data_IF_918121877359
#
_entry.id   IF_918121877359
#
_cell.length_a   1.000
_cell.length_b   1.000
_cell.length_c   1.000
_cell.angle_alpha   90.00
_cell.angle_beta   90.00
_cell.angle_gamma   90.00
#
_symmetry.space_group_name_H-M   'P 1'
#
loop_
_entity.id
_entity.type
_entity.pdbx_description
1 polymer ?
#
# COMPACT_ATOMS: atom_id res chain seq x y z
N UNK A 1 -4.53 2.22 -11.89
CA UNK A 1 -3.12 2.08 -10.51
C UNK A 1 -2.16 1.13 -11.64
N UNK A 2 -1.00 1.53 -10.65
CA UNK A 2 0.59 0.92 -11.45
C UNK A 2 1.16 0.81 -10.44
N UNK A 3 2.15 -0.23 -10.51
CA UNK A 3 3.40 -0.46 -9.41
C UNK A 3 4.36 0.78 -9.99
N UNK A 4 4.33 0.84 -11.02
CA UNK A 4 5.60 1.73 -11.44
C UNK A 4 5.41 2.96 -12.29
N UNK A 5 5.66 3.55 -12.13
CA UNK A 5 5.73 5.17 -13.43
C UNK A 5 5.72 4.64 -14.38
N UNK A 6 6.38 4.22 -15.58
CA UNK A 6 6.97 3.82 -16.55
C UNK A 6 6.09 2.47 -17.18
N UNK A 7 5.38 2.84 -18.07
CA UNK A 7 4.32 1.94 -18.43
C UNK A 7 4.72 1.06 -19.59
N UNK A 8 5.80 1.00 -19.90
CA UNK A 8 6.52 0.76 -21.56
C UNK A 8 6.45 -1.05 -21.34
N UNK A 9 6.98 -1.38 -20.25
CA UNK A 9 6.63 -3.14 -19.85
C UNK A 9 5.81 -3.74 -19.44
N UNK A 10 4.49 -2.81 -19.64
CA UNK A 10 3.41 -3.69 -19.41
C UNK A 10 2.34 -3.28 -20.36
N UNK A 11 2.47 -2.21 -21.43
CA UNK A 11 1.38 -2.15 -22.75
C UNK A 11 2.03 -1.91 -23.47
N UNK A 12 3.48 -1.80 -23.56
CA UNK A 12 4.27 -1.77 -24.90
C UNK A 12 4.27 -0.10 -25.28
N UNK A 13 3.41 0.29 -24.95
CA UNK A 13 3.18 2.00 -25.27
C UNK A 13 4.39 2.88 -24.24
N UNK A 14 5.55 3.53 -25.41
CA UNK A 14 6.72 4.41 -24.23
C UNK A 14 6.08 5.74 -23.69
N UNK A 15 6.31 5.28 -22.56
CA UNK A 15 5.95 7.23 -21.65
C UNK A 15 5.86 5.98 -20.52
N UNK A 16 5.41 7.45 -19.16
CA UNK A 16 4.98 7.15 -17.78
C UNK A 16 3.63 7.39 -18.02
N UNK A 17 3.07 7.25 -16.19
CA UNK A 17 1.46 7.79 -16.54
C UNK A 17 1.05 9.20 -16.14
N UNK A 18 2.23 10.15 -16.08
CA UNK A 18 1.79 11.83 -15.99
C UNK A 18 1.92 12.05 -17.97
N UNK A 19 2.21 11.02 -18.72
CA UNK A 19 1.96 12.05 -19.91
C UNK A 19 0.80 11.35 -20.91
N UNK A 20 -0.12 10.55 -20.09
CA UNK A 20 -1.50 10.47 -20.56
C UNK A 20 -2.53 11.07 -19.35
N UNK A 21 -3.55 11.06 -20.12
CA UNK A 21 -4.81 11.55 -19.12
C UNK A 21 -5.58 10.19 -19.06
N UNK A 22 -6.27 10.57 -17.98
CA UNK A 22 -6.92 8.73 -17.25
C UNK A 22 -7.44 8.10 -18.32
N UNK A 23 -8.20 8.86 -19.31
CA UNK A 23 -9.10 8.25 -20.45
C UNK A 23 -8.62 7.80 -20.92
N UNK A 24 -7.23 8.08 -21.52
CA UNK A 24 -5.86 7.44 -22.80
C UNK A 24 -5.63 6.02 -22.11
N UNK A 25 -5.25 6.38 -20.55
CA UNK A 25 -4.78 5.26 -19.53
C UNK A 25 -5.91 3.79 -19.50
N UNK A 26 -7.00 4.07 -19.12
CA UNK A 26 -7.98 3.43 -18.80
C UNK A 26 -8.57 2.36 -19.93
N UNK A 27 -8.36 2.94 -21.76
CA UNK A 27 -7.70 2.49 -22.62
C UNK A 27 -6.57 1.50 -22.97
N UNK A 28 -5.51 1.47 -22.49
CA UNK A 28 -4.59 0.78 -22.68
C UNK A 28 -4.85 -0.53 -22.03
N UNK A 29 -4.09 -1.70 -23.04
CA UNK A 29 -4.67 -3.44 -22.55
C UNK A 29 -2.92 -2.91 -21.35
N UNK A 30 -3.00 -3.69 -20.66
CA UNK A 30 -1.87 -4.15 -19.65
C UNK A 30 -1.54 -5.61 -20.04
N UNK A 31 -0.43 -6.19 -19.44
CA UNK A 31 -0.16 -7.80 -20.20
C UNK A 31 0.77 -8.03 -19.16
N UNK A 32 0.26 -9.38 -18.57
CA UNK A 32 1.91 -9.97 -17.46
C UNK A 32 1.32 -10.98 -17.22
N UNK A 33 2.58 -11.98 -16.84
CA UNK A 33 2.49 -13.53 -17.27
C UNK A 33 1.64 -14.01 -17.89
N UNK A 34 1.01 -14.35 -18.88
CA UNK A 34 -0.09 -14.34 -19.54
C UNK A 34 -1.65 -13.83 -19.76
N UNK A 35 -1.66 -12.66 -18.68
CA UNK A 35 -3.16 -12.26 -18.29
C UNK A 35 -2.76 -10.63 -19.08
N UNK A 36 -3.76 -10.76 -19.78
CA UNK A 36 -4.39 -9.44 -20.29
C UNK A 36 -5.23 -9.02 -19.57
N UNK A 37 -5.54 -7.28 -19.77
CA UNK A 37 -6.88 -6.50 -19.20
C UNK A 37 -6.39 -4.93 -19.34
N UNK A 38 -7.36 -4.30 -19.52
CA UNK A 38 -7.82 -2.87 -19.31
C UNK A 38 -7.02 -2.27 -18.00
N UNK A 39 -6.41 -1.06 -18.42
CA UNK A 39 -5.70 -0.41 -17.51
C UNK A 39 -6.72 0.05 -16.18
N UNK A 40 -7.03 -0.13 -14.83
CA UNK A 40 -8.26 0.20 -14.29
C UNK A 40 -8.18 1.18 -13.11
N UNK A 41 -8.55 1.99 -13.66
CA UNK A 41 -8.97 3.46 -12.83
C UNK A 41 -9.07 2.94 -11.14
N UNK A 42 -8.50 3.86 -10.29
CA UNK A 42 -8.55 3.76 -8.80
C UNK A 42 -9.95 3.71 -8.64
N UNK A 43 -10.70 4.41 -8.69
CA UNK A 43 -12.29 4.89 -8.77
C UNK A 43 -13.12 3.10 -8.82
N UNK A 44 -12.69 2.79 -9.83
CA UNK A 44 -13.39 1.34 -10.51
C UNK A 44 -12.67 0.74 -9.47
N UNK A 45 -11.83 0.32 -9.13
CA UNK A 45 -11.44 -0.63 -8.27
C UNK A 45 -11.73 -0.26 -7.08
N UNK A 46 -11.94 0.59 -6.19
CA UNK A 46 -12.06 1.03 -5.18
C UNK A 46 -13.13 0.47 -4.98
N UNK A 47 -14.35 0.97 -6.22
CA UNK A 47 -15.57 -0.01 -6.45
C UNK A 47 -15.84 -0.68 -5.95
N UNK A 48 -15.20 -1.87 -6.88
CA UNK A 48 -15.09 -3.09 -6.60
C UNK A 48 -14.65 -4.03 -5.10
N UNK A 49 -13.64 -3.49 -5.12
CA UNK A 49 -13.31 -3.50 -3.59
C UNK A 49 -14.23 -3.40 -2.36
N UNK A 50 -14.95 -2.74 -2.54
CA UNK A 50 -16.04 -2.11 -1.64
C UNK A 50 -17.50 -2.45 -1.79
N UNK A 51 -17.60 -3.26 -3.10
CA UNK A 51 -18.71 -4.52 -3.54
C UNK A 51 -18.17 -5.97 -3.01
N UNK A 52 -17.09 -5.83 -2.95
CA UNK A 52 -16.64 -7.09 -2.19
C UNK A 52 -16.10 -7.38 -0.60
N UNK A 53 -16.37 -6.08 -0.34
CA UNK A 53 -15.95 -5.82 1.34
C UNK A 53 -14.68 -6.55 1.80
N UNK A 54 -13.66 -6.01 0.47
CA UNK A 54 -12.16 -6.33 0.80
C UNK A 54 -11.58 -5.02 1.06
N UNK A 55 -10.80 -5.35 2.09
CA UNK A 55 -10.47 -3.76 2.52
C UNK A 55 -8.96 -3.70 2.10
N UNK A 56 -8.67 -2.44 1.64
CA UNK A 56 -7.31 -2.33 0.83
C UNK A 56 -6.24 -1.48 1.69
N UNK A 57 -5.00 -1.98 1.09
CA UNK A 57 -3.64 -1.30 1.87
C UNK A 57 -3.04 -0.58 0.42
N UNK A 58 -3.72 0.92 0.59
CA UNK A 58 -3.68 1.63 -0.68
C UNK A 58 -1.86 2.47 -0.33
N UNK A 59 -1.39 1.97 -1.23
CA UNK A 59 -0.15 2.81 -1.78
C UNK A 59 -0.15 3.83 -2.26
N UNK A 60 -0.02 5.37 -1.80
CA UNK A 60 0.55 6.53 -2.43
C UNK A 60 1.69 6.65 -2.69
N UNK A 61 2.26 6.11 -3.84
CA UNK A 61 3.47 6.64 -4.58
C UNK A 61 3.56 8.16 -5.14
N UNK A 62 4.63 8.95 -4.97
CA UNK A 62 5.21 9.90 -5.25
C UNK A 62 6.60 10.68 -6.10
N UNK A 63 6.03 11.53 -7.02
CA UNK A 63 6.96 11.81 -7.78
C UNK A 63 7.20 13.53 -7.91
N UNK A 64 8.35 13.59 -8.60
CA UNK A 64 8.41 15.48 -8.52
C UNK A 64 7.19 15.68 -9.39
N UNK A 65 6.91 14.95 -10.51
CA UNK A 65 5.66 15.67 -11.74
C UNK A 65 4.77 14.95 -11.09
N UNK A 66 4.39 14.93 -9.99
CA UNK A 66 2.56 15.41 -9.34
C UNK A 66 2.36 16.87 -8.95
N UNK A 67 1.28 17.00 -9.20
CA UNK A 67 0.65 18.53 -8.77
C UNK A 67 1.16 18.62 -7.54
N UNK A 68 1.12 19.39 -6.99
CA UNK A 68 1.33 20.12 -5.24
C UNK A 68 0.31 19.71 -4.50
N UNK A 69 -1.16 19.62 -5.25
CA UNK A 69 -2.34 19.21 -4.56
C UNK A 69 -2.78 18.23 -4.63
N UNK A 70 -1.57 17.23 -5.68
CA UNK A 70 -2.37 15.41 -5.41
C UNK A 70 -2.86 15.19 -4.15
N UNK A 71 -2.32 15.12 -3.40
CA UNK A 71 -2.89 14.72 -1.97
C UNK A 71 -4.13 14.91 -1.60
N UNK A 72 -3.98 16.26 -1.57
CA UNK A 72 -5.47 17.01 -0.99
C UNK A 72 -6.60 16.66 -1.87
N UNK A 73 -6.65 16.59 -3.02
CA UNK A 73 -7.17 15.74 -4.39
C UNK A 73 -7.72 14.82 -4.16
N UNK A 74 -6.56 13.82 -3.60
CA UNK A 74 -7.21 12.31 -3.30
C UNK A 74 -7.78 12.35 -2.19
N UNK A 75 -7.52 12.87 -1.26
CA UNK A 75 -8.55 12.88 0.39
C UNK A 75 -9.59 13.69 -0.01
N UNK A 76 -9.64 14.27 -0.32
CA UNK A 76 -10.94 15.21 -0.53
C UNK A 76 -12.06 13.91 -1.17
N UNK A 77 -11.72 13.77 -2.56
CA UNK A 77 -12.23 12.35 -2.77
C UNK A 77 -12.45 11.25 -2.40
N UNK A 78 -11.71 10.83 -1.66
CA UNK A 78 -11.39 9.44 -1.05
C UNK A 78 -11.46 9.70 0.06
N UNK A 79 -11.36 10.39 1.05
CA UNK A 79 -11.29 9.98 2.51
C UNK A 79 -12.34 9.22 3.38
N UNK A 80 -13.35 9.54 3.17
CA UNK A 80 -14.97 9.34 3.43
C UNK A 80 -15.24 7.74 3.28
N UNK A 81 -14.82 7.22 2.09
CA UNK A 81 -14.85 5.89 1.54
C UNK A 81 -13.77 4.88 2.61
N UNK A 82 -13.04 5.50 2.41
CA UNK A 82 -11.41 5.00 3.17
C UNK A 82 -11.75 4.63 4.59
N UNK A 83 -12.27 5.57 4.89
CA UNK A 83 -12.75 5.30 6.55
C UNK A 83 -14.09 4.25 6.86
N UNK A 84 -15.01 4.62 5.80
CA UNK A 84 -16.29 3.82 5.79
C UNK A 84 -15.92 2.35 6.02
N UNK A 85 -14.95 1.77 4.74
CA UNK A 85 -14.71 0.34 4.69
C UNK A 85 -13.85 -0.05 4.88
N UNK A 86 -12.61 0.71 6.20
CA UNK A 86 -11.78 0.34 6.55
C UNK A 86 -10.87 0.26 6.15
N UNK A 87 -10.28 1.11 4.73
CA UNK A 87 -8.98 0.84 4.23
C UNK A 87 -8.11 1.82 4.98
N UNK A 88 -6.96 1.38 4.43
CA UNK A 88 -5.64 2.03 5.12
C UNK A 88 -4.86 2.44 3.81
N UNK A 89 -4.12 3.34 4.62
CA UNK A 89 -2.63 4.10 3.07
C UNK A 89 -1.43 3.99 3.77
N UNK A 90 -0.67 3.64 2.66
CA UNK A 90 0.65 3.81 3.15
C UNK A 90 1.74 4.40 2.22
N UNK A 91 2.75 5.14 2.62
CA UNK A 91 3.65 5.39 1.82
C UNK A 91 5.43 6.05 2.54
N UNK A 92 5.88 5.75 1.34
CA UNK A 92 7.72 6.06 1.44
C UNK A 92 7.88 7.08 1.72
N UNK A 93 6.55 8.32 1.44
CA UNK A 93 7.35 9.73 1.32
C UNK A 93 6.48 10.00 2.82
N UNK A 94 7.22 10.53 3.75
CA UNK A 94 6.45 10.98 5.26
C UNK A 94 5.49 12.01 5.06
N UNK A 95 5.54 12.87 3.85
CA UNK A 95 4.82 14.42 3.41
C UNK A 95 3.66 13.72 3.51
N UNK A 96 3.14 12.24 2.67
CA UNK A 96 2.13 11.79 2.60
C UNK A 96 1.64 11.50 3.82
N UNK A 97 1.96 10.85 4.58
CA UNK A 97 1.43 10.68 6.31
C UNK A 97 1.18 12.10 6.74
N UNK A 98 2.19 13.10 6.77
CA UNK A 98 1.83 14.04 7.61
C UNK A 98 0.57 14.55 7.31
N UNK A 99 -0.08 14.40 5.98
CA UNK A 99 -0.82 15.55 4.83
C UNK A 99 -1.95 14.45 5.12
N UNK A 100 -1.87 13.34 5.12
CA UNK A 100 -3.47 12.39 5.78
C UNK A 100 -3.70 12.94 6.85
N UNK A 101 -2.52 12.28 8.23
CA UNK A 101 -3.31 12.73 9.42
C UNK A 101 -3.48 14.03 9.83
N UNK A 102 -2.66 14.87 9.48
CA UNK A 102 -3.48 16.61 9.66
C UNK A 102 -5.14 16.70 8.33
N UNK A 103 -5.10 15.65 7.72
CA UNK A 103 -6.21 15.81 7.24
C UNK A 103 -7.34 15.41 8.08
N UNK A 104 -7.48 14.35 8.47
CA UNK A 104 -8.28 13.56 9.35
C UNK A 104 -7.20 12.30 10.25
N UNK A 105 -7.10 12.69 11.22
CA UNK A 105 -6.84 12.00 12.37
C UNK A 105 -6.83 10.37 12.86
N UNK A 106 -8.38 10.14 12.41
CA UNK A 106 -8.38 8.62 12.50
C UNK A 106 -8.04 7.94 11.15
N UNK A 107 -7.93 8.47 9.98
CA UNK A 107 -7.58 7.64 9.22
C UNK A 107 -6.26 6.62 9.65
N UNK A 108 -6.27 5.37 9.16
CA UNK A 108 -5.43 4.62 9.13
C UNK A 108 -4.30 4.70 8.17
N UNK A 109 -2.82 5.32 8.80
CA UNK A 109 -1.58 5.62 7.48
C UNK A 109 -0.37 4.54 8.27
N UNK A 110 0.46 3.72 7.14
CA UNK A 110 1.90 3.23 7.91
C UNK A 110 2.79 4.17 7.08
N UNK A 111 3.52 4.49 7.96
CA UNK A 111 4.91 4.82 6.83
C UNK A 111 5.64 3.37 6.58
N UNK A 112 5.99 3.40 5.42
CA UNK A 112 7.15 2.40 4.71
C UNK A 112 8.12 2.68 4.86
N UNK A 113 9.23 1.81 5.53
CA UNK A 113 10.30 1.73 5.83
C UNK A 113 11.16 0.43 5.22
N UNK A 114 11.96 0.48 4.33
CA UNK A 114 12.87 -0.29 3.48
C UNK A 114 13.69 -0.95 4.83
N UNK A 115 14.30 -0.92 5.36
CA UNK A 115 15.05 -1.24 6.34
C UNK A 115 15.18 -0.53 8.08
N UNK A 116 15.37 -1.08 8.59
CA UNK A 116 16.02 -0.97 10.23
C UNK A 116 17.18 -0.13 10.73
N UNK A 117 17.14 1.42 11.03
CA UNK A 117 18.47 1.66 11.35
C UNK A 117 17.74 2.45 12.51
N UNK A 118 17.19 3.09 12.63
CA UNK A 118 16.38 4.28 14.12
C UNK A 118 15.13 4.09 13.82
N UNK A 119 14.54 3.63 15.07
CA UNK A 119 12.84 3.55 15.25
C UNK A 119 12.41 4.57 15.23
N UNK A 120 12.15 5.31 14.39
CA UNK A 120 11.67 6.86 13.91
C UNK A 120 10.10 6.86 14.82
N UNK A 121 10.37 8.31 16.01
CA UNK A 121 8.82 9.11 16.02
C UNK A 121 8.22 9.10 14.71
N UNK A 122 6.60 8.81 15.60
CA UNK A 122 5.74 8.86 13.90
C UNK A 122 4.45 9.05 14.41
N UNK A 123 3.73 9.84 13.34
CA UNK A 123 2.42 10.09 13.73
C UNK A 123 1.13 9.23 12.70
N UNK A 124 1.97 8.69 11.94
CA UNK A 124 1.60 7.02 11.25
C UNK A 124 1.03 6.59 12.55
N UNK A 125 0.11 5.18 12.11
CA UNK A 125 -0.49 4.20 13.16
C UNK A 125 0.61 3.27 13.27
N UNK A 126 1.38 3.21 12.76
CA UNK A 126 2.37 1.91 12.50
C UNK A 126 3.55 1.92 10.98
N UNK A 127 3.64 0.82 10.89
CA UNK A 127 4.84 0.83 9.78
C UNK A 127 4.23 0.03 8.59
N UNK A 128 5.17 -0.31 7.35
CA UNK A 128 5.18 -1.52 7.01
C UNK A 128 6.78 -1.76 6.50
N UNK A 129 7.04 -2.80 7.12
CA UNK A 129 8.71 -2.90 6.92
C UNK A 129 9.17 -3.82 6.26
N UNK A 130 10.79 -3.89 5.57
CA UNK A 130 11.16 -5.80 4.97
C UNK A 130 11.45 -6.25 5.77
N UNK A 131 10.65 -7.52 5.65
CA UNK A 131 10.70 -8.79 6.84
C UNK A 131 12.21 -9.02 7.88
N UNK A 132 12.78 -8.98 6.08
CA UNK A 132 14.27 -9.43 6.92
C UNK A 132 15.29 -8.44 8.00
N UNK A 133 15.13 -7.45 7.97
CA UNK A 133 14.88 -6.24 9.02
C UNK A 133 14.26 -6.39 10.23
N UNK A 134 13.50 -7.33 10.84
CA UNK A 134 12.14 -7.42 11.37
C UNK A 134 12.77 -7.59 12.80
N UNK A 135 13.25 -7.40 14.05
CA UNK A 135 13.38 -8.37 14.97
C UNK A 135 12.44 -7.90 16.44
N UNK A 136 13.22 -9.01 17.02
CA UNK A 136 12.21 -8.68 18.67
C UNK A 136 11.97 -7.26 19.07
N UNK A 137 13.58 -6.32 19.05
CA UNK A 137 13.89 -5.65 19.44
C UNK A 137 12.87 -4.06 19.23
N UNK A 138 12.42 -4.34 17.52
CA UNK A 138 11.75 -3.31 17.09
C UNK A 138 9.89 -3.61 17.26
N UNK A 139 9.74 -5.18 17.46
CA UNK A 139 8.19 -5.54 17.81
C UNK A 139 8.07 -4.93 19.50
N UNK A 140 9.46 -4.92 20.46
CA UNK A 140 9.03 -4.45 21.89
C UNK A 140 8.55 -2.10 21.73
N UNK A 141 9.60 -2.39 20.69
CA UNK A 141 9.32 -0.95 20.62
C UNK A 141 8.33 -0.38 20.15
N UNK A 142 7.67 -0.72 19.13
CA UNK A 142 6.01 -0.89 18.21
C UNK A 142 5.32 -1.33 19.81
N UNK A 143 4.96 -2.40 20.57
CA UNK A 143 4.12 -2.20 21.65
C UNK A 143 3.94 -1.07 22.21
N UNK A 144 5.37 -0.97 22.99
CA UNK A 144 5.50 0.35 24.37
C UNK A 144 4.88 1.87 23.30
N UNK A 145 5.18 1.67 21.92
CA UNK A 145 4.59 3.37 21.17
C UNK A 145 3.62 2.97 20.80
N UNK A 146 2.42 1.70 20.99
CA UNK A 146 1.00 1.40 20.80
C UNK A 146 1.10 2.02 19.05
N UNK A 147 2.04 0.59 18.84
CA UNK A 147 2.12 1.12 16.92
C UNK A 147 2.22 -0.32 16.20
N UNK A 148 1.34 -0.23 15.05
CA UNK A 148 1.27 -1.62 14.42
C UNK A 148 2.40 -1.56 13.27
N UNK A 149 2.47 -2.71 13.13
CA UNK A 149 3.47 -3.17 11.75
C UNK A 149 2.96 -4.13 10.95
N UNK A 150 3.47 -3.92 9.86
CA UNK A 150 3.30 -4.88 8.38
C UNK A 150 4.61 -5.28 8.11
N UNK A 151 4.73 -6.51 7.58
CA UNK A 151 5.74 -6.72 6.73
C UNK A 151 5.59 -7.07 5.22
N UNK A 152 6.78 -6.69 5.06
CA UNK A 152 6.70 -7.03 3.10
C UNK A 152 8.25 -7.51 2.82
N UNK A 153 8.67 -7.95 1.92
CA UNK A 153 7.41 -8.96 0.96
C UNK A 153 7.74 -10.25 1.71
N UNK A 154 6.54 -11.19 1.90
CA UNK A 154 6.82 -12.41 2.44
C UNK A 154 6.02 -13.46 1.61
N UNK A 155 7.04 -14.18 0.85
CA UNK A 155 6.45 -15.14 -0.21
C UNK A 155 6.76 -16.29 0.42
N UNK A 156 7.82 -16.43 1.52
CA UNK A 156 8.24 -18.10 1.83
C UNK A 156 7.24 -18.38 3.04
N UNK A 157 6.85 -19.60 3.05
CA UNK A 157 5.87 -20.49 4.08
C UNK A 157 5.87 -19.91 5.30
N UNK A 158 7.87 -20.33 5.40
CA UNK A 158 8.38 -20.91 6.97
C UNK A 158 8.62 -19.54 7.66
N UNK A 159 9.28 -18.32 6.82
CA UNK A 159 9.12 -16.98 7.00
C UNK A 159 7.67 -16.56 7.68
N UNK A 160 6.76 -16.55 6.73
CA UNK A 160 4.94 -16.40 7.28
C UNK A 160 5.02 -16.40 8.25
N UNK A 161 4.86 -18.17 8.85
CA UNK A 161 4.84 -18.32 9.86
C UNK A 161 5.85 -17.98 11.01
N UNK A 162 7.19 -17.49 10.70
CA UNK A 162 7.77 -16.28 11.54
C UNK A 162 7.71 -15.23 12.17
N UNK A 163 6.92 -14.52 11.23
CA UNK A 163 6.37 -13.48 11.24
C UNK A 163 4.55 -13.34 11.92
N UNK A 164 3.82 -14.30 11.97
CA UNK A 164 3.05 -14.62 12.54
C UNK A 164 3.43 -14.69 14.00
N UNK A 165 3.98 -15.37 14.25
CA UNK A 165 4.44 -16.11 15.97
C UNK A 165 5.34 -15.04 16.24
N UNK A 166 6.09 -14.07 15.60
CA UNK A 166 6.32 -12.56 15.86
C UNK A 166 5.68 -11.51 16.29
N UNK A 167 4.19 -12.00 15.99
CA UNK A 167 2.83 -11.05 16.40
C UNK A 167 2.57 -9.89 15.50
N UNK A 168 3.76 -9.84 13.89
CA UNK A 168 2.87 -9.04 13.16
C UNK A 168 1.53 -8.60 12.45
N UNK A 169 1.07 -7.66 12.54
CA UNK A 169 -0.09 -7.23 12.56
C UNK A 169 -0.72 -7.43 10.75
N UNK A 170 -0.08 -7.74 10.08
CA UNK A 170 -0.23 -7.68 8.63
C UNK A 170 1.15 -8.23 8.05
N UNK A 171 0.78 -8.81 6.74
CA UNK A 171 1.71 -9.57 5.86
C UNK A 171 0.81 -9.16 4.51
N UNK A 172 2.39 -8.19 3.88
CA UNK A 172 2.00 -8.24 2.11
C UNK A 172 3.11 -9.01 1.65
N UNK A 173 1.96 -9.91 0.55
CA UNK A 173 3.26 -11.54 0.02
C UNK A 173 2.18 -11.33 -1.58
N UNK A 174 3.12 -12.11 -2.60
CA UNK A 174 3.00 -12.31 -3.91
C UNK A 174 1.78 -13.87 -3.61
N UNK A 175 2.15 -15.00 -3.18
CA UNK A 175 1.74 -16.00 -2.57
C UNK A 175 0.53 -15.96 -1.93
N UNK A 176 -0.85 -15.86 -2.53
CA UNK A 176 -2.32 -15.93 -2.07
C UNK A 176 -2.92 -17.47 -1.19
N UNK A 177 -1.77 -18.05 -2.19
CA UNK A 177 -2.25 -19.59 -2.02
C UNK A 177 -1.62 -20.15 -0.64
N UNK A 178 -0.67 -19.54 -0.05
CA UNK A 178 0.11 -20.27 1.12
C UNK A 178 -0.44 -19.20 2.33
N UNK A 179 -1.01 -17.58 2.16
CA UNK A 179 -1.45 -16.97 2.86
C UNK A 179 -3.00 -17.50 3.57
N UNK A 180 -3.70 -18.22 2.96
CA UNK A 180 -5.29 -18.88 3.05
C UNK A 180 -4.87 -20.00 4.24
N UNK A 181 -4.59 -20.27 5.67
CA UNK A 181 -4.70 -21.23 6.19
C UNK A 181 -5.92 -21.82 6.45
N UNK A 182 -5.68 -22.98 6.16
CA UNK A 182 -7.36 -24.27 6.36
C UNK A 182 -7.99 -23.72 7.26
N UNK A 183 -9.47 -23.18 7.10
CA UNK A 183 -10.08 -23.26 7.99
C UNK A 183 -10.61 -25.02 7.80
N UNK A 184 -9.98 -25.02 9.48
CA UNK A 184 -10.21 -26.50 10.00
C UNK A 184 -11.22 -26.48 11.46
#
# INVERSE_FOLDING_TARGET
MMHDSNISDLTGTNGTTHHFTLKQLTQMTVSENGYSTKMTSFDDYLTRANQLGQKLLIEIKTSSQDSKGMIAHFLNKYAKQIKHYKHQIHSLDYRVIDKVKKYDKSLVAYFILPYNTIFPRTKANGYTMEYSSLDQNFMIKLLTNHKKIYAWTVNDESVMTGMILMGVNGIITDNLTTSQGRNQ
#
